data_IF_039269662593
#
_entry.id   IF_039269662593
#
_cell.length_a   1.000
_cell.length_b   1.000
_cell.length_c   1.000
_cell.angle_alpha   90.00
_cell.angle_beta   90.00
_cell.angle_gamma   90.00
#
_symmetry.space_group_name_H-M   'P 1'
#
loop_
_entity.id
_entity.type
_entity.pdbx_description
1 polymer ?
#
# COMPACT_ATOMS: atom_id res chain seq x y z
N UNK A 1 28.90 -36.71 -52.73
CA UNK A 1 28.87 -35.37 -51.91
C UNK A 1 28.33 -35.86 -50.24
N UNK A 2 28.49 -36.25 -49.17
CA UNK A 2 30.16 -36.64 -48.97
C UNK A 2 30.65 -36.06 -47.56
N UNK A 3 30.49 -36.29 -46.88
CA UNK A 3 31.27 -35.79 -44.96
C UNK A 3 30.35 -35.90 -44.26
N UNK A 4 31.08 -36.39 -43.27
CA UNK A 4 31.04 -36.62 -41.82
C UNK A 4 31.96 -35.89 -40.89
N UNK A 5 31.96 -35.17 -40.12
CA UNK A 5 32.43 -34.91 -38.34
C UNK A 5 31.62 -34.48 -37.54
N UNK A 6 32.04 -34.66 -36.16
CA UNK A 6 32.37 -35.17 -35.61
C UNK A 6 33.62 -34.34 -34.27
N UNK A 7 33.23 -34.78 -33.27
CA UNK A 7 34.37 -34.74 -32.14
C UNK A 7 35.03 -33.21 -31.85
N UNK A 8 35.27 -32.84 -30.69
CA UNK A 8 35.62 -33.27 -29.19
C UNK A 8 35.65 -32.82 -28.05
N UNK A 9 35.61 -32.83 -26.85
CA UNK A 9 36.48 -32.42 -25.72
C UNK A 9 36.04 -31.38 -25.34
N UNK A 10 36.02 -31.42 -23.56
CA UNK A 10 36.04 -32.05 -22.64
C UNK A 10 35.28 -31.13 -21.38
N UNK A 11 35.21 -31.89 -20.28
CA UNK A 11 35.52 -32.73 -19.01
C UNK A 11 36.05 -31.35 -18.12
N UNK A 12 35.21 -31.64 -16.79
CA UNK A 12 35.23 -31.09 -15.87
C UNK A 12 34.80 -30.90 -14.29
N UNK A 13 34.84 -32.53 -13.49
CA UNK A 13 34.42 -32.34 -12.20
C UNK A 13 34.62 -31.85 -11.18
N UNK A 14 34.03 -31.69 -10.17
CA UNK A 14 34.19 -31.31 -8.61
C UNK A 14 33.60 -30.59 -8.31
N UNK A 15 32.33 -30.97 -7.55
CA UNK A 15 32.43 -31.49 -6.22
C UNK A 15 32.42 -30.06 -5.08
N UNK A 16 31.46 -29.68 -4.12
CA UNK A 16 31.96 -29.09 -3.32
C UNK A 16 30.18 -28.84 -2.48
N UNK A 17 29.30 -29.21 -1.62
CA UNK A 17 29.30 -29.34 -0.37
C UNK A 17 28.65 -28.43 -0.22
N UNK A 18 27.81 -28.60 1.04
CA UNK A 18 27.25 -29.49 2.08
C UNK A 18 26.36 -29.05 3.05
N UNK A 19 25.66 -29.69 3.62
CA UNK A 19 24.50 -29.06 5.11
C UNK A 19 23.34 -28.24 4.52
N UNK A 20 22.41 -28.73 4.83
CA UNK A 20 22.14 -29.56 6.23
C UNK A 20 20.68 -29.17 6.64
N UNK A 21 19.83 -29.81 7.28
CA UNK A 21 18.79 -29.57 8.63
C UNK A 21 17.96 -28.32 8.61
N UNK A 22 16.65 -28.85 8.49
CA UNK A 22 16.03 -28.52 9.67
C UNK A 22 14.72 -28.04 9.54
N UNK A 23 13.38 -28.50 9.27
CA UNK A 23 12.69 -28.96 10.64
C UNK A 23 12.52 -27.51 11.72
N UNK A 24 10.91 -27.52 11.65
CA UNK A 24 10.30 -26.23 12.35
C UNK A 24 9.73 -24.97 11.34
N UNK A 25 8.22 -25.17 11.28
CA UNK A 25 7.37 -25.16 12.10
C UNK A 25 7.36 -24.13 13.53
N UNK A 26 6.17 -23.34 13.00
CA UNK A 26 5.61 -22.57 13.68
C UNK A 26 4.83 -21.14 12.98
N UNK A 27 3.97 -21.51 12.56
CA UNK A 27 2.84 -20.08 12.61
C UNK A 27 3.20 -19.27 13.80
N UNK A 28 3.01 -17.94 14.05
CA UNK A 28 3.55 -17.17 15.12
C UNK A 28 3.17 -15.72 14.41
N UNK A 29 2.49 -14.24 14.36
CA UNK A 29 2.06 -14.11 15.68
C UNK A 29 3.21 -13.50 16.35
N UNK A 30 3.90 -12.52 16.08
CA UNK A 30 5.12 -12.00 17.02
C UNK A 30 4.99 -10.70 17.48
N UNK A 31 3.88 -10.64 18.39
CA UNK A 31 3.59 -9.38 19.13
C UNK A 31 4.43 -8.34 18.79
N UNK A 32 3.93 -7.13 18.78
CA UNK A 32 4.74 -5.73 18.66
C UNK A 32 5.02 -5.67 20.10
N UNK A 33 6.07 -6.19 20.86
CA UNK A 33 7.15 -5.78 21.95
C UNK A 33 8.02 -4.85 21.58
N UNK A 34 7.95 -3.22 21.68
CA UNK A 34 8.96 -2.09 21.24
C UNK A 34 9.70 -2.46 23.07
N UNK A 35 10.81 -2.62 23.00
CA UNK A 35 11.33 -2.26 24.54
C UNK A 35 11.64 -0.93 24.73
N UNK A 36 11.10 -0.79 25.96
CA UNK A 36 11.16 0.48 26.19
C UNK A 36 12.48 1.92 26.31
N UNK A 37 12.47 2.73 25.33
CA UNK A 37 13.15 3.43 24.74
C UNK A 37 13.90 2.95 23.81
N UNK A 38 13.54 1.79 22.89
CA UNK A 38 14.24 1.18 21.98
C UNK A 38 13.82 1.81 20.73
N UNK A 39 14.13 2.34 19.53
CA UNK A 39 13.76 2.63 18.40
C UNK A 39 13.70 1.17 17.56
N UNK A 40 12.33 0.80 16.77
CA UNK A 40 12.25 0.04 15.97
C UNK A 40 11.58 0.84 14.55
N UNK A 41 11.77 -0.07 13.29
CA UNK A 41 11.87 0.87 11.68
C UNK A 41 10.32 -0.20 11.87
N UNK A 42 9.22 0.89 11.27
CA UNK A 42 8.70 0.09 10.58
C UNK A 42 8.33 0.04 9.17
N UNK A 43 7.37 -0.87 8.47
CA UNK A 43 6.78 -0.56 7.11
C UNK A 43 5.56 -0.57 7.28
N UNK A 44 5.24 0.87 7.42
CA UNK A 44 3.45 1.24 6.93
C UNK A 44 3.02 1.83 5.62
N UNK A 45 1.66 1.05 5.35
CA UNK A 45 1.25 1.45 4.20
C UNK A 45 0.82 2.98 4.57
N UNK A 46 1.09 3.94 3.24
CA UNK A 46 0.61 5.29 3.61
C UNK A 46 0.22 5.85 2.01
N UNK A 47 -0.80 6.87 2.11
CA UNK A 47 -0.95 7.78 0.82
C UNK A 47 -1.37 9.16 1.27
N UNK A 48 -0.98 9.97 0.33
CA UNK A 48 -0.84 10.97 0.07
C UNK A 48 -2.31 11.68 0.22
N UNK A 49 -2.66 12.49 1.26
CA UNK A 49 -3.75 12.98 1.57
C UNK A 49 -4.29 14.51 0.76
N UNK A 50 -3.02 15.02 0.21
CA UNK A 50 -3.18 16.34 -0.51
C UNK A 50 -2.44 16.24 -1.80
N UNK A 51 -3.05 16.09 -3.08
CA UNK A 51 -2.22 16.12 -4.76
C UNK A 51 -1.83 17.24 -4.74
N UNK A 52 -0.41 17.55 -5.20
CA UNK A 52 0.08 18.11 -5.94
C UNK A 52 1.51 19.00 -4.69
N UNK A 53 1.22 18.30 -4.01
CA UNK A 53 2.37 18.48 -2.31
C UNK A 53 3.70 17.62 -3.04
N UNK A 54 4.82 17.85 -2.88
CA UNK A 54 6.21 17.76 -3.15
C UNK A 54 6.12 15.94 -2.40
N UNK A 55 6.46 14.94 -3.18
CA UNK A 55 7.08 13.81 -2.49
C UNK A 55 7.57 13.85 -1.14
N UNK A 56 7.58 12.87 -0.59
CA UNK A 56 7.98 12.65 0.96
C UNK A 56 9.41 12.19 0.87
N UNK A 57 10.19 13.22 1.53
CA UNK A 57 11.57 13.04 1.40
C UNK A 57 11.78 12.45 3.33
N UNK A 58 12.82 11.31 3.32
CA UNK A 58 13.56 11.17 4.34
C UNK A 58 14.11 12.01 4.89
N UNK A 59 14.46 12.85 4.56
CA UNK A 59 15.61 14.09 5.32
C UNK A 59 14.28 15.35 5.99
N UNK A 60 13.43 15.37 5.84
CA UNK A 60 11.87 15.89 6.40
C UNK A 60 11.43 15.35 8.00
N UNK A 61 11.65 15.52 8.92
CA UNK A 61 11.08 15.37 10.29
C UNK A 61 9.93 15.38 10.25
N UNK A 62 9.34 13.99 10.01
CA UNK A 62 7.77 13.74 10.12
C UNK A 62 7.13 13.60 11.53
N UNK A 63 6.00 13.95 12.38
CA UNK A 63 5.50 14.08 13.26
C UNK A 63 4.43 13.16 13.01
N UNK A 64 3.72 12.11 13.36
CA UNK A 64 2.42 11.00 13.40
C UNK A 64 1.15 12.18 14.73
N UNK A 65 0.04 12.55 13.78
CA UNK A 65 -1.36 13.07 14.10
C UNK A 65 -2.26 12.62 13.79
N UNK A 66 -3.16 12.69 15.15
CA UNK A 66 -4.49 12.50 14.95
C UNK A 66 -5.09 12.64 13.66
N UNK A 67 -5.55 11.48 12.82
CA UNK A 67 -6.42 11.72 11.55
C UNK A 67 -7.48 13.30 11.44
N UNK A 68 -8.15 12.85 12.53
CA UNK A 68 -9.17 14.25 12.87
C UNK A 68 -8.31 15.66 13.08
N UNK A 69 -7.05 16.16 13.47
CA UNK A 69 -6.50 16.78 13.21
C UNK A 69 -6.65 17.36 12.20
N UNK A 70 -6.60 16.40 10.72
CA UNK A 70 -6.20 16.97 9.20
C UNK A 70 -7.72 17.15 8.64
N UNK A 71 -8.49 16.03 9.08
CA UNK A 71 -9.48 16.08 8.08
C UNK A 71 -11.15 15.40 8.82
N UNK A 72 -12.15 16.17 8.32
CA UNK A 72 -13.14 15.79 8.81
C UNK A 72 -14.36 14.56 8.29
N UNK A 73 -13.75 14.68 7.18
CA UNK A 73 -14.44 14.13 6.45
C UNK A 73 -14.66 12.55 6.09
N UNK A 74 -15.78 11.89 7.08
CA UNK A 74 -15.67 10.83 7.49
C UNK A 74 -15.16 9.45 6.84
N UNK A 75 -15.52 9.51 5.51
CA UNK A 75 -15.04 8.61 4.11
C UNK A 75 -13.69 8.68 4.21
N UNK A 76 -12.72 10.05 4.53
CA UNK A 76 -11.29 9.87 4.59
C UNK A 76 -11.00 8.98 5.60
N UNK A 77 -11.45 9.15 6.48
CA UNK A 77 -11.05 8.64 8.57
C UNK A 77 -11.36 7.17 8.03
N UNK A 78 -12.33 6.55 6.98
CA UNK A 78 -12.43 5.27 6.95
C UNK A 78 -12.07 4.24 6.26
N UNK A 79 -11.24 5.30 4.60
CA UNK A 79 -10.03 4.79 4.09
C UNK A 79 -9.41 4.47 4.98
N UNK A 80 -8.31 5.65 5.68
CA UNK A 80 -6.72 5.54 6.47
C UNK A 80 -7.33 4.10 7.37
N UNK A 81 -8.44 3.86 7.86
CA UNK A 81 -8.79 2.67 8.76
C UNK A 81 -8.32 1.63 8.09
N UNK A 82 -9.14 1.40 6.99
CA UNK A 82 -8.95 0.55 5.99
C UNK A 82 -7.71 -0.14 5.56
N UNK A 83 -7.05 1.36 5.20
CA UNK A 83 -5.74 1.06 4.69
C UNK A 83 -4.67 0.32 6.02
N UNK A 84 -4.40 0.83 7.19
CA UNK A 84 -4.24 0.57 8.18
C UNK A 84 -4.58 -1.01 8.76
N UNK A 85 -5.17 -2.00 7.89
CA UNK A 85 -5.47 -3.22 7.90
C UNK A 85 -4.13 -3.86 7.20
N UNK A 86 -3.43 -3.34 6.38
CA UNK A 86 -2.17 -3.59 5.37
C UNK A 86 -2.81 -4.72 3.93
N UNK A 87 -3.86 -4.59 3.83
CA UNK A 87 -4.75 -5.72 3.31
C UNK A 87 -4.74 -4.94 1.49
N UNK A 88 -4.77 -3.72 1.19
CA UNK A 88 -5.41 -3.22 0.54
C UNK A 88 -3.87 -2.58 -0.68
N UNK A 89 -4.27 -2.52 -1.99
CA UNK A 89 -3.19 -2.05 -3.25
C UNK A 89 -3.12 -0.54 -2.66
N UNK A 90 -2.30 -0.19 -2.58
CA UNK A 90 -1.58 1.36 -2.43
C UNK A 90 -2.47 1.85 -3.31
N UNK A 91 -1.76 2.05 -4.67
CA UNK A 91 -2.20 2.69 -5.59
C UNK A 91 -3.70 3.37 -5.67
N UNK A 92 -4.87 2.27 -5.48
CA UNK A 92 -5.83 2.50 -5.76
C UNK A 92 -6.49 2.63 -4.25
N UNK A 93 -5.64 2.55 -3.13
CA UNK A 93 -6.15 3.68 -1.87
C UNK A 93 -5.73 5.05 -2.22
N UNK A 94 -4.68 5.20 -2.64
CA UNK A 94 -3.92 6.86 -3.07
C UNK A 94 -5.40 7.15 -4.12
N UNK A 95 -5.61 6.52 -5.06
CA UNK A 95 -6.77 6.75 -6.09
C UNK A 95 -8.28 7.13 -5.64
N UNK A 96 -8.42 6.68 -4.45
CA UNK A 96 -9.99 6.96 -3.83
C UNK A 96 -9.62 7.98 -2.51
N UNK A 97 -8.36 8.33 -1.80
CA UNK A 97 -8.31 9.35 -1.34
C UNK A 97 -8.08 10.61 -2.01
N UNK A 98 -7.09 10.97 -3.28
CA UNK A 98 -7.53 11.70 -4.14
C UNK A 98 -9.31 12.26 -4.65
N UNK A 99 -9.37 11.08 -4.69
CA UNK A 99 -11.27 11.67 -5.08
C UNK A 99 -11.83 12.45 -3.73
N UNK A 100 -11.73 11.57 -2.55
CA UNK A 100 -12.26 12.43 -1.06
C UNK A 100 -11.79 13.74 -1.37
N UNK A 101 -10.51 14.06 -1.08
CA UNK A 101 -9.82 15.14 -1.04
C UNK A 101 -9.88 16.13 -1.55
N UNK A 102 -9.66 16.30 -2.90
CA UNK A 102 -9.21 16.81 -3.98
C UNK A 102 -9.60 16.98 -5.17
N UNK A 103 -11.38 16.40 -5.00
CA UNK A 103 -12.33 16.10 -6.10
C UNK A 103 -11.92 15.71 -6.97
N UNK A 104 -11.32 15.39 -7.10
CA UNK A 104 -10.97 14.53 -8.89
C UNK A 104 -12.00 13.65 -8.85
N UNK A 105 -12.37 13.59 -10.56
CA UNK A 105 -13.30 12.48 -10.99
C UNK A 105 -12.70 11.33 -11.40
N UNK A 106 -13.21 10.23 -11.25
CA UNK A 106 -12.32 9.18 -12.11
C UNK A 106 -11.75 9.18 -13.41
N UNK A 107 -12.35 9.42 -14.21
CA UNK A 107 -11.64 10.27 -15.49
C UNK A 107 -10.08 11.01 -15.52
N UNK A 108 -10.74 11.78 -14.55
CA UNK A 108 -9.64 12.32 -14.55
C UNK A 108 -8.26 11.48 -13.88
N UNK A 109 -8.71 11.12 -12.83
CA UNK A 109 -7.46 10.43 -12.11
C UNK A 109 -7.15 9.19 -13.33
N UNK A 110 -8.06 8.30 -14.10
CA UNK A 110 -7.80 7.46 -15.29
C UNK A 110 -6.42 7.95 -16.19
N UNK A 111 -6.66 9.52 -16.72
CA UNK A 111 -5.81 10.08 -17.66
C UNK A 111 -4.54 10.82 -16.79
N UNK A 112 -4.41 10.74 -15.67
CA UNK A 112 -3.58 11.32 -14.90
C UNK A 112 -1.97 10.84 -15.15
N UNK A 113 -1.59 11.94 -15.53
CA UNK A 113 0.67 11.55 -16.57
C UNK A 113 1.13 12.21 -14.83
N UNK A 114 1.69 11.32 -14.09
CA UNK A 114 3.04 11.47 -12.97
C UNK A 114 3.95 11.57 -13.76
N UNK A 115 4.70 11.22 -14.53
CA UNK A 115 6.08 11.24 -15.67
C UNK A 115 5.65 11.67 -16.87
N UNK A 116 6.30 12.27 -17.45
CA UNK A 116 6.46 12.67 -19.28
C UNK A 116 8.36 12.93 -19.27
N UNK A 117 8.55 11.60 -19.85
CA UNK A 117 10.15 10.90 -20.17
C UNK A 117 10.63 11.90 -21.57
N UNK A 118 11.85 12.41 -21.39
CA UNK A 118 12.58 13.07 -22.68
C UNK A 118 12.21 12.04 -23.97
N UNK A 119 11.79 11.10 -23.84
CA UNK A 119 11.44 10.03 -25.30
C UNK A 119 9.70 10.16 -25.92
N UNK A 120 9.27 11.59 -25.11
CA UNK A 120 8.14 11.58 -25.39
C UNK A 120 6.92 10.43 -24.58
N UNK A 121 7.73 9.20 -24.00
CA UNK A 121 6.74 8.89 -23.20
C UNK A 121 6.19 8.93 -21.84
N UNK A 122 4.91 9.07 -21.51
CA UNK A 122 4.23 9.57 -20.28
C UNK A 122 4.02 7.76 -19.60
N UNK A 123 4.32 7.97 -17.92
CA UNK A 123 4.04 7.38 -16.87
C UNK A 123 2.58 7.75 -16.25
N UNK A 124 1.78 6.93 -16.33
CA UNK A 124 0.45 7.38 -15.54
C UNK A 124 0.64 6.72 -14.14
N UNK A 125 0.06 8.18 -13.26
CA UNK A 125 0.15 8.06 -11.91
C UNK A 125 -0.67 6.69 -11.54
N UNK A 126 -1.90 6.60 -12.24
CA UNK A 126 -2.66 4.72 -12.21
C UNK A 126 -3.09 4.00 -13.38
N UNK A 127 -2.97 2.94 -13.00
CA UNK A 127 -3.80 1.79 -14.30
C UNK A 127 -5.12 2.26 -14.01
N UNK A 128 -5.96 2.01 -15.06
CA UNK A 128 -7.66 1.62 -14.97
C UNK A 128 -8.10 0.57 -14.19
N UNK A 129 -7.01 -0.49 -14.34
CA UNK A 129 -7.75 -1.39 -13.30
C UNK A 129 -7.61 -0.80 -12.14
N UNK A 130 -6.80 0.11 -11.64
CA UNK A 130 -6.28 -0.03 -10.29
C UNK A 130 -7.33 1.25 -9.80
N UNK A 131 -7.74 2.39 -10.89
CA UNK A 131 -8.64 3.07 -10.41
C UNK A 131 -9.99 2.69 -10.10
N UNK A 132 -10.47 1.64 -11.43
CA UNK A 132 -11.42 0.81 -10.99
C UNK A 132 -11.67 0.05 -9.24
N UNK A 133 -10.79 -0.11 -9.09
CA UNK A 133 -10.58 -1.32 -7.13
C UNK A 133 -10.57 -0.09 -6.50
N UNK A 134 -9.71 1.51 -7.02
CA UNK A 134 -10.17 3.09 -6.01
C UNK A 134 -11.60 3.45 -5.65
N UNK A 135 -12.09 2.96 -6.58
CA UNK A 135 -14.22 3.27 -7.06
C UNK A 135 -14.80 2.25 -5.88
N UNK A 136 -14.12 1.09 -5.81
CA UNK A 136 -14.72 0.17 -4.84
C UNK A 136 -14.32 0.44 -3.22
N UNK A 137 -13.14 0.80 -3.05
CA UNK A 137 -12.85 1.22 -1.67
C UNK A 137 -13.11 2.54 -1.59
N UNK A 138 -13.59 3.74 -2.40
CA UNK A 138 -14.24 4.81 -1.88
C UNK A 138 -15.92 4.47 -1.62
N UNK A 139 -16.37 3.56 -2.20
CA UNK A 139 -17.95 2.94 -2.69
C UNK A 139 -18.30 2.03 -0.66
N UNK A 140 -16.97 1.31 -0.18
CA UNK A 140 -17.32 0.76 0.87
C UNK A 140 -16.39 1.86 2.02
N UNK A 141 -16.00 2.65 1.97
CA UNK A 141 -15.74 3.64 2.56
C UNK A 141 -16.34 4.62 2.86
N UNK A 142 -17.41 5.23 1.92
CA UNK A 142 -18.40 6.27 1.93
C UNK A 142 -19.58 4.78 3.27
N UNK A 143 -20.09 3.79 2.75
CA UNK A 143 -21.16 3.12 3.15
C UNK A 143 -20.85 2.90 4.49
N UNK A 144 -19.24 2.29 5.10
CA UNK A 144 -19.06 2.61 6.36
C UNK A 144 -18.81 3.77 7.00
N UNK A 145 -18.55 4.87 6.51
CA UNK A 145 -18.89 6.07 7.12
C UNK A 145 -20.47 6.36 7.88
N UNK A 146 -21.25 6.08 6.45
CA UNK A 146 -22.80 6.40 7.27
C UNK A 146 -23.06 5.18 8.23
N UNK A 147 -22.90 4.34 8.31
CA UNK A 147 -22.91 3.59 8.98
C UNK A 147 -22.15 3.71 10.61
N UNK A 148 -21.09 3.98 10.62
CA UNK A 148 -20.53 4.28 11.92
C UNK A 148 -21.13 5.44 13.05
N UNK A 149 -21.55 6.24 12.49
CA UNK A 149 -22.41 7.07 13.99
C UNK A 149 -23.55 6.53 14.45
N UNK A 150 -24.53 5.51 13.99
CA UNK A 150 -25.37 5.10 14.50
C UNK A 150 -24.25 4.13 15.32
N UNK A 151 -23.22 3.55 15.34
CA UNK A 151 -22.64 2.60 15.72
C UNK A 151 -21.90 2.92 16.82
N UNK A 152 -21.60 4.71 16.50
CA UNK A 152 -20.91 4.75 18.35
C UNK A 152 -22.05 5.39 19.24
N UNK A 153 -23.22 5.66 18.66
CA UNK A 153 -24.40 6.25 19.39
C UNK A 153 -24.49 4.53 20.40
N UNK A 154 -24.88 3.70 19.44
CA UNK A 154 -25.33 2.16 20.38
C UNK A 154 -23.99 1.86 21.43
N UNK A 155 -22.97 2.01 21.02
CA UNK A 155 -21.96 1.96 21.91
C UNK A 155 -21.99 2.24 23.43
N UNK A 156 -22.00 3.82 23.00
CA UNK A 156 -21.90 4.37 24.33
C UNK A 156 -22.77 4.69 24.78
N UNK A 157 -24.61 4.10 24.35
CA UNK A 157 -25.91 3.60 24.94
C UNK A 157 -25.42 2.35 25.82
N UNK A 158 -24.64 1.22 25.65
CA UNK A 158 -24.38 -0.17 26.20
C UNK A 158 -23.39 -0.12 27.31
N UNK A 159 -22.42 1.22 27.34
CA UNK A 159 -21.44 1.12 28.05
C UNK A 159 -21.56 2.33 29.10
N UNK A 160 -22.90 3.00 29.06
CA UNK A 160 -23.76 3.56 30.43
C UNK A 160 -24.63 2.56 31.46
N UNK A 161 -24.81 1.69 30.79
CA UNK A 161 -25.39 0.86 31.87
C UNK A 161 -24.63 -0.31 32.58
#
# INVERSE_FOLDING_TARGET
MGGGMGMGGGGGMGMGGGGGMGMGGGGMGGFQNIEPGKVRKFKVMTVCLEHGKKEPNPRVKYDIVPIESLTKKPEVIELCRMLGTGQMNQSAAQAAAWHFTDGLSWPQLVNKIGARHLNGTVDRYFHPNQVRLGMQYARVASDRAKLRPSQVDKIESLSNQ
#
